data_IF_470200970337
#
_entry.id   IF_470200970337
#
_cell.length_a   1.000
_cell.length_b   1.000
_cell.length_c   1.000
_cell.angle_alpha   90.00
_cell.angle_beta   90.00
_cell.angle_gamma   90.00
#
_symmetry.space_group_name_H-M   'P 1'
#
loop_
_entity.id
_entity.type
_entity.pdbx_description
1 polymer ?
#
# COMPACT_ATOMS: atom_id res chain seq x y z
N UNK A 1 13.02 -4.20 8.46
CA UNK A 1 11.87 -5.23 7.52
C UNK A 1 11.58 -6.98 8.39
N UNK A 2 10.50 -7.23 8.48
CA UNK A 2 10.08 -8.31 8.79
C UNK A 2 10.89 -9.64 8.22
N UNK A 3 11.36 -9.62 7.33
CA UNK A 3 11.80 -10.61 5.82
C UNK A 3 14.06 -10.16 5.73
N UNK A 4 13.89 -8.58 5.80
CA UNK A 4 15.61 -9.00 5.04
C UNK A 4 15.92 -8.11 6.47
N UNK A 5 17.42 -8.04 6.40
CA UNK A 5 18.28 -6.90 7.15
C UNK A 5 19.36 -6.40 5.94
N UNK A 6 19.02 -5.23 5.88
CA UNK A 6 20.10 -4.47 5.34
C UNK A 6 21.02 -3.87 5.64
N UNK A 7 22.03 -3.25 5.16
CA UNK A 7 23.63 -2.63 5.72
C UNK A 7 23.83 -2.04 5.28
N UNK A 8 24.65 -0.83 6.13
CA UNK A 8 25.10 0.57 5.42
C UNK A 8 26.00 1.09 5.81
N UNK A 9 26.83 1.47 4.82
CA UNK A 9 28.06 2.43 5.43
C UNK A 9 28.21 3.86 5.57
N UNK A 10 28.66 4.55 6.94
CA UNK A 10 28.80 5.81 7.13
C UNK A 10 30.01 6.24 6.10
N UNK A 11 29.73 7.20 5.50
CA UNK A 11 30.88 7.87 4.89
C UNK A 11 31.32 9.21 5.43
N UNK A 12 32.54 9.37 5.17
CA UNK A 12 33.51 10.71 6.02
C UNK A 12 32.31 12.08 5.72
N UNK A 13 31.33 12.03 5.07
CA UNK A 13 30.73 13.81 4.86
C UNK A 13 29.40 13.40 5.95
N UNK A 14 29.17 12.18 6.44
CA UNK A 14 27.78 11.46 7.41
C UNK A 14 26.99 10.83 6.96
N UNK A 15 27.15 10.79 5.10
CA UNK A 15 26.23 9.98 4.57
C UNK A 15 26.37 8.47 4.88
N UNK A 16 24.81 7.58 4.86
CA UNK A 16 24.76 6.56 5.19
C UNK A 16 24.29 5.84 3.83
N UNK A 17 24.98 5.26 2.96
CA UNK A 17 24.58 4.63 2.12
C UNK A 17 24.93 3.18 2.04
N UNK A 18 23.41 2.88 1.58
CA UNK A 18 22.82 1.55 1.99
C UNK A 18 23.72 0.46 0.67
N UNK A 19 24.15 -0.57 1.30
CA UNK A 19 24.87 -1.82 0.66
C UNK A 19 24.07 -2.09 -0.21
N UNK A 20 24.75 -2.99 -1.19
CA UNK A 20 23.97 -4.10 -2.34
C UNK A 20 23.98 -5.16 -1.79
N UNK A 21 24.25 -5.72 -0.71
CA UNK A 21 24.00 -7.12 -0.18
C UNK A 21 23.32 -6.56 1.25
N UNK A 22 22.15 -7.85 1.06
CA UNK A 22 21.19 -7.72 2.27
C UNK A 22 21.10 -9.41 2.62
N UNK A 23 20.90 -9.43 3.53
CA UNK A 23 20.14 -10.80 4.45
C UNK A 23 18.85 -11.23 4.44
N UNK A 24 18.15 -11.95 3.56
CA UNK A 24 16.99 -12.28 3.59
C UNK A 24 16.33 -13.32 4.00
N UNK A 25 15.54 -13.67 5.09
CA UNK A 25 14.69 -14.44 5.71
C UNK A 25 14.06 -15.36 4.10
N UNK A 26 13.35 -15.17 3.40
CA UNK A 26 12.72 -15.71 2.44
C UNK A 26 13.67 -16.22 1.84
N UNK A 27 14.83 -15.92 1.29
CA UNK A 27 15.53 -17.34 0.49
C UNK A 27 16.90 -17.70 1.68
N UNK A 28 17.05 -17.25 2.85
CA UNK A 28 17.29 -17.74 3.93
C UNK A 28 19.20 -17.97 3.27
N UNK A 29 19.29 -16.31 2.79
CA UNK A 29 20.76 -15.98 2.65
C UNK A 29 20.93 -14.77 1.94
N UNK A 30 22.04 -14.11 1.65
CA UNK A 30 22.75 -13.18 1.40
C UNK A 30 21.79 -12.95 -0.36
N UNK A 31 21.62 -11.77 -0.62
CA UNK A 31 21.15 -11.32 -1.94
C UNK A 31 21.37 -10.12 -2.15
N UNK A 32 22.15 -9.89 -3.22
CA UNK A 32 21.84 -8.58 -4.10
C UNK A 32 21.10 -7.82 -3.99
N UNK A 33 20.39 -6.95 -3.64
CA UNK A 33 19.14 -6.25 -3.36
C UNK A 33 18.95 -5.40 -4.64
N UNK A 34 19.78 -4.63 -5.00
CA UNK A 34 20.20 -3.67 -6.18
C UNK A 34 19.67 -4.72 -7.69
N UNK A 35 20.38 -5.83 -7.75
CA UNK A 35 19.77 -6.63 -8.82
C UNK A 35 18.74 -7.02 -9.16
N UNK A 36 17.46 -7.39 -7.76
CA UNK A 36 16.27 -7.60 -7.33
C UNK A 36 15.93 -6.60 -7.90
N UNK A 37 15.93 -5.20 -8.08
CA UNK A 37 15.19 -3.81 -8.43
C UNK A 37 15.15 -3.86 -9.65
N UNK A 38 16.52 -3.77 -10.24
CA UNK A 38 17.01 -3.46 -11.50
C UNK A 38 17.12 -4.70 -12.54
N UNK A 39 17.52 -6.01 -12.10
CA UNK A 39 18.14 -6.86 -13.08
C UNK A 39 19.84 -6.23 -12.93
N UNK A 40 20.29 -6.31 -13.90
CA UNK A 40 21.41 -6.03 -14.22
C UNK A 40 21.99 -4.13 -13.87
N UNK A 41 22.55 -3.72 -13.36
CA UNK A 41 22.63 -2.47 -13.05
C UNK A 41 24.28 -1.98 -13.24
N UNK A 42 24.38 -0.96 -12.63
CA UNK A 42 25.59 -0.42 -11.86
C UNK A 42 25.69 -0.21 -10.46
N UNK A 43 24.54 0.03 -10.18
CA UNK A 43 24.75 -0.10 -8.80
C UNK A 43 24.10 -1.75 -8.43
N UNK A 44 23.86 -2.62 -9.28
CA UNK A 44 23.94 -4.30 -8.95
C UNK A 44 25.51 -5.16 -9.14
N UNK A 45 26.37 -3.88 -9.33
CA UNK A 45 27.36 -4.63 -9.74
C UNK A 45 28.01 -4.79 -8.16
N UNK A 46 28.48 -5.55 -7.28
CA UNK A 46 28.93 -5.56 -6.43
C UNK A 46 30.15 -5.73 -6.25
N UNK A 47 30.89 -6.17 -7.08
CA UNK A 47 32.18 -5.94 -7.29
C UNK A 47 32.98 -4.24 -7.29
N UNK A 48 32.23 -3.72 -8.17
CA UNK A 48 32.20 -2.11 -8.41
C UNK A 48 31.09 -1.34 -7.50
N UNK A 49 31.21 -1.39 -6.76
CA UNK A 49 30.18 -0.62 -6.11
C UNK A 49 30.56 0.42 -4.78
N UNK A 50 30.62 1.29 -6.08
CA UNK A 50 31.70 2.59 -5.84
C UNK A 50 30.46 3.81 -5.46
N UNK A 51 31.08 5.00 -4.47
CA UNK A 51 30.54 5.86 -4.39
C UNK A 51 29.23 5.81 -3.53
N UNK A 52 27.82 6.60 -4.29
CA UNK A 52 26.41 6.80 -3.31
C UNK A 52 25.50 6.70 -4.96
N UNK A 53 24.87 5.11 -5.66
CA UNK A 53 24.60 5.76 -6.41
C UNK A 53 23.04 6.32 -5.82
N UNK A 54 22.26 6.39 -7.06
CA UNK A 54 21.06 6.70 -7.37
C UNK A 54 20.08 6.14 -6.54
N UNK A 55 19.56 6.46 -5.35
CA UNK A 55 18.42 5.28 -4.47
C UNK A 55 19.32 5.04 -3.05
N UNK A 56 20.50 5.11 -2.95
CA UNK A 56 21.06 4.41 -1.96
C UNK A 56 21.71 5.05 -0.62
N UNK A 57 21.61 6.52 -0.86
CA UNK A 57 21.19 7.30 0.45
C UNK A 57 20.23 7.08 1.38
N UNK A 58 20.65 6.67 2.65
CA UNK A 58 19.56 6.06 3.19
C UNK A 58 18.80 7.00 3.96
N UNK A 59 19.64 8.10 4.09
CA UNK A 59 18.93 10.05 4.85
C UNK A 59 18.03 10.14 4.23
N UNK A 60 18.38 10.35 2.69
CA UNK A 60 16.93 10.74 1.66
C UNK A 60 16.59 9.62 0.98
N UNK A 61 16.37 8.67 0.76
CA UNK A 61 15.97 7.35 0.25
C UNK A 61 15.15 6.46 0.69
N UNK A 62 15.52 6.54 2.17
CA UNK A 62 15.16 5.65 3.54
C UNK A 62 14.37 5.83 4.41
N UNK A 63 15.39 7.09 5.15
CA UNK A 63 14.44 7.30 6.12
C UNK A 63 13.15 8.07 6.56
N UNK A 64 12.90 8.74 5.25
CA UNK A 64 11.52 9.27 5.64
C UNK A 64 10.36 8.53 5.53
N UNK A 65 10.64 7.32 5.26
CA UNK A 65 9.99 6.09 5.58
C UNK A 65 10.00 4.90 6.77
N UNK A 66 11.45 5.07 7.43
CA UNK A 66 12.18 4.26 8.24
C UNK A 66 12.65 4.86 9.76
N UNK A 67 12.36 5.73 9.78
CA UNK A 67 13.06 6.49 10.79
C UNK A 67 11.94 8.02 11.70
N UNK A 68 12.29 8.50 12.52
CA UNK A 68 11.31 9.78 12.64
C UNK A 68 11.65 10.66 13.16
N UNK A 69 10.95 11.85 13.24
CA UNK A 69 11.86 13.21 13.58
C UNK A 69 12.99 13.49 12.72
N UNK A 70 12.89 12.73 11.49
CA UNK A 70 14.41 13.69 10.61
C UNK A 70 13.68 14.91 9.78
N UNK A 71 14.74 15.70 10.28
CA UNK A 71 14.91 17.07 10.10
C UNK A 71 16.43 17.52 9.06
N UNK A 72 16.55 18.26 8.38
CA UNK A 72 17.54 18.75 7.35
C UNK A 72 17.56 20.03 8.36
N UNK A 73 18.87 21.04 8.09
CA UNK A 73 19.16 22.04 8.10
C UNK A 73 18.94 23.21 6.98
N UNK A 74 18.04 24.38 6.95
CA UNK A 74 18.48 24.81 5.50
C UNK A 74 19.25 25.02 4.88
N UNK A 75 19.33 24.75 4.11
CA UNK A 75 20.32 24.55 2.39
C UNK A 75 21.08 23.64 2.47
N UNK A 76 20.96 22.73 3.76
CA UNK A 76 22.03 21.10 4.37
C UNK A 76 22.21 20.55 3.01
N UNK A 77 22.84 19.51 2.23
CA UNK A 77 22.73 18.11 1.57
C UNK A 77 22.10 16.94 2.42
N UNK A 78 21.51 16.28 1.60
CA UNK A 78 20.95 14.99 2.32
C UNK A 78 21.87 14.54 3.11
N UNK A 79 22.91 14.02 2.93
CA UNK A 79 23.91 13.45 3.86
C UNK A 79 23.62 13.94 5.74
N UNK A 80 23.32 15.36 5.64
CA UNK A 80 23.65 15.82 6.63
C UNK A 80 22.11 15.92 7.98
N UNK A 81 20.91 15.17 7.02
CA UNK A 81 19.85 15.14 7.72
C UNK A 81 19.83 14.43 9.42
N UNK A 82 19.18 14.95 10.36
CA UNK A 82 19.24 14.22 11.44
C UNK A 82 18.01 13.48 11.70
N UNK A 83 18.56 12.02 12.07
CA UNK A 83 17.61 10.79 12.67
C UNK A 83 17.37 11.06 14.37
N UNK A 84 16.32 11.42 14.47
CA UNK A 84 16.55 10.93 16.23
C UNK A 84 16.48 9.99 16.61
N UNK A 85 15.01 8.88 16.32
CA UNK A 85 14.85 8.04 16.97
C UNK A 85 14.65 7.06 15.52
N UNK A 86 14.95 5.43 15.85
CA UNK A 86 14.42 4.55 14.76
C UNK A 86 13.24 4.28 14.39
N UNK A 87 12.48 4.08 13.72
CA UNK A 87 11.26 4.06 12.84
C UNK A 87 10.74 2.70 12.39
N UNK A 88 9.79 2.23 12.59
CA UNK A 88 8.32 3.19 13.01
C UNK A 88 8.03 2.82 14.24
N UNK A 89 7.74 4.38 14.66
CA UNK A 89 7.43 4.47 16.12
C UNK A 89 5.70 4.99 16.05
N UNK A 90 5.38 5.31 17.43
CA UNK A 90 3.93 6.20 17.53
C UNK A 90 3.62 7.17 17.18
N UNK A 91 4.91 8.18 17.14
CA UNK A 91 4.85 9.64 16.41
C UNK A 91 4.58 9.43 15.50
N UNK A 92 5.20 8.51 14.21
CA UNK A 92 4.68 8.26 12.64
C UNK A 92 3.34 8.24 12.84
N UNK A 93 2.75 7.46 13.17
CA UNK A 93 0.83 7.17 12.99
C UNK A 93 0.23 8.39 13.92
N UNK A 94 0.78 8.72 14.83
CA UNK A 94 0.09 9.37 16.17
C UNK A 94 0.29 11.32 16.00
N UNK A 95 1.60 11.50 15.49
CA UNK A 95 2.17 12.68 15.16
C UNK A 95 3.22 12.89 16.58
N UNK A 96 3.97 14.31 16.58
CA UNK A 96 4.52 14.37 17.68
C UNK A 96 3.85 14.66 18.63
N UNK A 97 4.40 14.03 20.04
CA UNK A 97 3.34 13.54 21.23
C UNK A 97 4.20 14.23 22.29
N UNK A 98 5.04 15.24 22.15
CA UNK A 98 5.86 16.02 23.35
C UNK A 98 4.79 16.52 24.61
N UNK A 99 3.82 17.35 24.11
CA UNK A 99 3.18 18.77 24.19
C UNK A 99 1.67 17.53 24.88
N UNK A 100 1.32 16.09 24.26
CA UNK A 100 0.11 15.14 25.68
C UNK A 100 1.15 14.76 26.44
N UNK A 101 2.85 14.24 26.62
CA UNK A 101 3.29 14.10 27.46
C UNK A 101 3.86 14.98 28.75
N UNK A 102 3.45 16.14 28.67
CA UNK A 102 3.98 17.07 29.39
C UNK A 102 2.59 17.73 29.97
N UNK A 103 1.60 17.35 29.45
CA UNK A 103 0.29 17.75 29.72
C UNK A 103 -0.31 16.28 30.59
N UNK A 104 0.19 15.38 30.08
CA UNK A 104 -0.25 14.02 31.43
C UNK A 104 0.93 13.87 32.54
N UNK A 105 2.06 14.99 32.68
CA UNK A 105 2.68 15.12 33.75
C UNK A 105 2.60 16.01 34.66
N UNK A 106 1.64 17.08 34.32
CA UNK A 106 1.45 18.05 34.56
C UNK A 106 0.23 18.28 35.74
N UNK A 107 -0.32 16.76 36.19
CA UNK A 107 -1.22 16.33 37.38
C UNK A 107 -2.58 15.62 36.63
N UNK A 108 -3.57 15.45 37.62
CA UNK A 108 -5.05 15.31 37.25
C UNK A 108 -5.76 16.26 36.28
N UNK A 109 -6.36 15.19 35.64
CA UNK A 109 -6.76 15.87 34.26
C UNK A 109 -8.51 16.20 34.65
N UNK A 110 -8.67 16.85 35.04
CA UNK A 110 -10.24 17.54 35.25
C UNK A 110 -10.52 17.93 33.68
N UNK A 111 -11.04 17.09 33.37
CA UNK A 111 -12.13 17.38 32.01
C UNK A 111 -11.29 18.37 30.57
N UNK A 112 -10.85 17.19 29.70
CA UNK A 112 -11.39 17.35 28.52
C UNK A 112 -11.15 16.28 27.56
N UNK A 113 -12.32 15.36 27.10
CA UNK A 113 -12.14 14.10 25.97
C UNK A 113 -11.90 15.27 24.71
N UNK A 114 -10.54 14.49 24.64
CA UNK A 114 -10.04 15.29 23.80
C UNK A 114 -11.03 16.10 22.15
N UNK A 115 -11.38 16.80 21.83
CA UNK A 115 -11.90 17.18 21.14
C UNK A 115 -11.72 16.33 19.60
N UNK A 116 -13.06 16.13 18.39
CA UNK A 116 -12.96 15.43 17.53
C UNK A 116 -12.18 16.12 16.72
N UNK A 117 -11.30 14.64 16.01
CA UNK A 117 -10.25 15.49 14.57
C UNK A 117 -8.95 14.67 14.48
N UNK A 118 -8.47 15.48 14.03
CA UNK A 118 -6.77 15.66 13.82
C UNK A 118 -5.66 16.03 14.83
N UNK A 119 -6.51 16.27 16.41
CA UNK A 119 -5.49 16.66 17.42
C UNK A 119 -4.20 15.43 17.98
N UNK A 120 -3.63 15.79 17.89
CA UNK A 120 -2.16 14.75 18.78
C UNK A 120 -2.15 14.50 20.23
N UNK A 121 -1.71 13.06 20.29
CA UNK A 121 -1.93 12.30 19.42
C UNK A 121 -3.06 11.69 18.82
N UNK A 122 -2.97 11.53 17.28
CA UNK A 122 -4.46 11.25 16.31
C UNK A 122 -4.89 9.70 17.02
N UNK A 123 -6.39 9.98 17.46
CA UNK A 123 -6.76 8.91 17.61
C UNK A 123 -7.97 8.27 16.51
N UNK A 124 -7.50 7.25 15.70
CA UNK A 124 -7.84 6.91 14.41
C UNK A 124 -9.58 6.78 14.70
N UNK A 125 -9.92 6.31 15.76
CA UNK A 125 -11.37 6.34 16.02
C UNK A 125 -12.22 7.84 15.42
N UNK A 126 -11.85 8.62 15.43
CA UNK A 126 -11.93 10.17 15.30
C UNK A 126 -11.81 10.53 14.21
N UNK A 127 -11.27 10.18 13.31
CA UNK A 127 -10.78 10.48 12.02
C UNK A 127 -11.03 9.91 10.89
N UNK A 128 -11.60 11.01 9.22
CA UNK A 128 -11.83 10.27 8.29
C UNK A 128 -10.80 8.68 7.80
N UNK A 129 -11.79 8.43 6.77
CA UNK A 129 -10.89 7.10 6.09
C UNK A 129 -9.82 8.13 5.11
N UNK A 130 -9.81 9.59 4.93
CA UNK A 130 -9.05 9.93 3.93
C UNK A 130 -8.13 10.36 5.16
N UNK A 131 -7.96 10.81 6.01
CA UNK A 131 -7.12 11.25 7.02
C UNK A 131 -6.44 9.73 7.57
N UNK A 132 -7.01 8.54 7.82
CA UNK A 132 -6.40 7.44 8.31
C UNK A 132 -5.67 6.92 7.20
N UNK A 133 -6.12 7.01 5.94
CA UNK A 133 -5.22 6.24 4.68
C UNK A 133 -4.10 7.29 4.55
N UNK A 134 -3.98 8.90 4.63
CA UNK A 134 -3.32 9.57 4.02
C UNK A 134 -2.48 9.46 5.61
N UNK A 135 -2.43 8.98 6.66
CA UNK A 135 -1.31 8.68 7.61
C UNK A 135 -0.56 7.29 7.20
N UNK A 136 -1.15 6.46 6.89
CA UNK A 136 -0.50 5.04 6.06
C UNK A 136 0.51 5.64 4.94
N UNK A 137 -0.16 6.42 4.13
CA UNK A 137 0.28 6.61 2.77
C UNK A 137 1.71 7.85 2.80
N UNK A 138 1.95 7.91 4.53
CA UNK A 138 3.52 8.64 4.44
C UNK A 138 4.54 7.83 4.02
N UNK A 139 4.45 6.13 3.97
CA UNK A 139 5.37 5.59 3.29
C UNK A 139 4.58 4.36 2.71
N UNK A 140 3.26 3.96 2.44
CA UNK A 140 2.70 3.41 1.56
C UNK A 140 2.07 3.82 0.10
N UNK A 141 2.86 4.87 -0.28
CA UNK A 141 2.50 5.65 -1.33
C UNK A 141 3.55 6.44 -1.98
N UNK A 142 4.26 5.57 -2.78
CA UNK A 142 5.29 6.03 -3.55
C UNK A 142 5.04 7.66 -4.53
N UNK A 143 3.72 7.67 -4.69
CA UNK A 143 3.50 8.97 -5.38
C UNK A 143 4.13 10.15 -4.34
N UNK A 144 4.26 9.90 -3.18
CA UNK A 144 4.69 11.26 -1.80
C UNK A 144 5.81 11.57 -2.00
N UNK A 145 6.42 13.22 -2.17
CA UNK A 145 7.83 13.38 -2.35
C UNK A 145 7.95 14.08 -0.59
N UNK A 146 9.05 13.08 -0.19
CA UNK A 146 9.40 13.42 0.81
C UNK A 146 10.45 14.85 0.80
N UNK A 147 10.34 16.02 0.31
CA UNK A 147 11.18 16.94 0.21
C UNK A 147 10.96 17.75 1.66
N UNK A 148 11.80 18.62 2.30
CA UNK A 148 11.38 18.70 4.08
C UNK A 148 10.63 20.12 3.56
N UNK A 149 10.12 20.59 4.67
CA UNK A 149 9.80 22.04 4.99
C UNK A 149 10.50 22.80 5.01
N UNK A 150 10.05 23.55 4.70
CA UNK A 150 11.17 25.23 5.28
C UNK A 150 12.02 24.85 6.36
N UNK A 151 11.11 24.82 7.63
CA UNK A 151 11.69 24.40 9.38
C UNK A 151 12.41 23.47 9.43
N UNK A 152 12.57 22.42 7.72
CA UNK A 152 13.67 21.23 8.06
C UNK A 152 12.66 19.79 8.21
N UNK A 153 11.58 19.94 9.05
CA UNK A 153 11.32 18.54 9.12
C UNK A 153 10.67 18.12 7.67
N UNK A 154 10.77 16.94 7.99
CA UNK A 154 10.45 15.87 7.20
C UNK A 154 8.96 14.50 6.79
N UNK A 155 9.32 14.04 8.28
CA UNK A 155 8.58 13.05 8.36
C UNK A 155 7.31 14.02 8.95
N UNK A 156 7.31 15.08 9.63
CA UNK A 156 6.15 15.19 9.95
C UNK A 156 5.68 16.87 9.28
N UNK A 157 4.30 17.11 9.16
CA UNK A 157 3.80 18.60 9.06
C UNK A 157 3.87 19.38 10.41
N UNK A 158 4.59 20.80 10.54
CA UNK A 158 4.89 21.57 11.33
C UNK A 158 3.66 22.49 11.64
N UNK A 159 2.49 21.89 9.82
CA UNK A 159 1.08 22.99 10.54
C UNK A 159 0.03 21.48 10.67
N UNK A 160 -1.32 21.72 10.66
CA UNK A 160 -2.50 21.11 10.57
C UNK A 160 -2.99 20.56 9.06
N UNK A 161 -2.86 19.52 8.66
CA UNK A 161 -2.52 18.51 9.55
C UNK A 161 -1.45 17.92 9.57
N UNK A 162 -0.91 17.06 10.88
CA UNK A 162 0.37 16.67 11.22
C UNK A 162 0.99 15.75 9.88
N UNK A 163 0.61 15.43 9.33
CA UNK A 163 1.23 14.65 7.92
C UNK A 163 1.14 15.06 6.23
N UNK A 164 1.95 15.14 5.78
CA UNK A 164 2.37 15.86 4.78
C UNK A 164 1.36 15.43 3.56
N UNK A 165 0.53 16.63 2.96
CA UNK A 165 -0.33 16.04 1.80
C UNK A 165 0.70 16.19 0.47
N UNK A 166 1.74 15.77 0.45
CA UNK A 166 2.59 15.84 -1.12
C UNK A 166 1.94 15.52 -2.56
N UNK A 167 2.57 16.90 -2.89
CA UNK A 167 2.30 17.28 -4.69
C UNK A 167 2.47 15.32 -4.98
N UNK A 168 1.61 14.88 -6.12
CA UNK A 168 1.69 13.32 -6.18
C UNK A 168 2.76 13.76 -7.59
N UNK A 169 4.04 13.25 -7.64
CA UNK A 169 4.68 13.32 -8.70
C UNK A 169 4.30 12.20 -9.79
N UNK A 170 4.03 13.40 -11.04
CA UNK A 170 3.73 11.83 -12.29
C UNK A 170 5.18 11.36 -12.69
N UNK A 171 4.42 9.98 -12.48
CA UNK A 171 5.62 9.01 -12.84
C UNK A 171 5.43 8.49 -14.39
N UNK A 172 5.36 10.02 -15.37
CA UNK A 172 5.84 9.56 -16.60
C UNK A 172 6.90 8.74 -17.22
N UNK A 173 8.04 8.98 -16.53
CA UNK A 173 9.14 7.73 -16.81
C UNK A 173 9.03 6.50 -16.23
N UNK A 174 8.06 6.42 -15.31
CA UNK A 174 7.85 4.83 -14.63
C UNK A 174 6.99 3.92 -15.09
N UNK A 175 6.22 4.13 -15.92
CA UNK A 175 5.25 4.12 -16.40
C UNK A 175 5.07 2.01 -16.34
N UNK A 176 6.23 1.38 -16.82
CA UNK A 176 6.34 0.01 -17.20
C UNK A 176 6.41 -0.25 -15.65
N UNK A 177 6.84 0.32 -14.92
CA UNK A 177 7.46 0.00 -13.39
C UNK A 177 6.26 -0.30 -12.65
N UNK A 178 5.36 1.24 -12.69
CA UNK A 178 4.43 1.38 -12.09
C UNK A 178 2.85 0.60 -12.22
N UNK A 179 2.90 0.84 -13.33
CA UNK A 179 0.95 -0.07 -13.98
C UNK A 179 1.24 -1.06 -15.21
N UNK A 180 0.18 -2.07 -14.97
CA UNK A 180 0.40 -2.91 -15.75
C UNK A 180 -0.55 -2.39 -16.95
N UNK A 181 -0.50 -2.54 -18.23
CA UNK A 181 -1.08 -2.09 -19.62
C UNK A 181 -2.82 -1.84 -19.22
N UNK A 182 -3.13 -2.55 -18.33
CA UNK A 182 -5.02 -2.37 -17.82
C UNK A 182 -4.68 -1.13 -16.54
N UNK A 183 -3.87 -0.61 -16.15
CA UNK A 183 -3.82 0.68 -15.28
C UNK A 183 -3.91 0.06 -13.94
N UNK A 184 -3.99 -1.24 -13.91
CA UNK A 184 -3.62 -1.57 -12.13
C UNK A 184 -2.19 -1.23 -11.66
N UNK A 185 -1.78 -1.08 -10.77
CA UNK A 185 -0.57 -0.70 -9.84
C UNK A 185 0.43 -2.25 -10.18
N UNK A 186 1.59 -2.05 -10.03
CA UNK A 186 2.45 -3.02 -10.37
C UNK A 186 3.41 -3.45 -8.76
N UNK A 187 3.47 -2.47 -8.00
CA UNK A 187 4.42 -2.71 -6.84
C UNK A 187 4.15 -2.11 -5.50
N UNK A 188 4.43 -2.41 -4.59
CA UNK A 188 3.57 -2.45 -3.04
C UNK A 188 3.89 -1.34 -2.52
N UNK A 189 5.25 -0.27 -3.11
CA UNK A 189 4.95 0.74 -3.23
C UNK A 189 4.02 1.80 -3.37
N UNK A 190 3.07 1.48 -4.15
CA UNK A 190 1.53 1.97 -4.65
C UNK A 190 -0.02 1.29 -3.58
N UNK A 191 0.29 0.29 -3.07
CA UNK A 191 -0.98 -0.17 -2.16
C UNK A 191 -1.87 1.06 -1.83
N UNK A 192 -1.27 2.17 -0.84
CA UNK A 192 -2.16 3.12 -0.92
C UNK A 192 -3.07 3.49 -2.28
N UNK A 193 -2.84 4.22 -2.95
CA UNK A 193 -3.26 4.08 -4.54
C UNK A 193 -4.14 3.36 -4.60
N UNK A 194 -3.58 2.29 -4.46
CA UNK A 194 -4.24 1.07 -4.87
C UNK A 194 -5.80 1.04 -4.14
N UNK A 195 -5.42 1.20 -2.92
CA UNK A 195 -6.70 1.08 -1.94
C UNK A 195 -7.62 1.93 -2.25
N UNK A 196 -7.06 3.64 -2.39
CA UNK A 196 -7.96 4.42 -3.03
C UNK A 196 -8.94 4.51 -4.31
N UNK A 197 -7.93 3.68 -5.15
CA UNK A 197 -9.00 3.24 -6.39
C UNK A 197 -10.38 2.03 -6.41
N UNK A 198 -10.31 1.45 -5.23
CA UNK A 198 -11.08 0.68 -4.77
C UNK A 198 -12.45 1.24 -4.35
N UNK A 199 -13.68 0.55 -4.78
CA UNK A 199 -15.06 1.14 -4.06
C UNK A 199 -14.99 1.08 -2.69
N UNK A 200 -14.16 -0.35 -2.18
CA UNK A 200 -14.12 -0.61 -0.74
C UNK A 200 -13.67 0.99 -0.08
N UNK A 201 -12.69 1.20 -0.53
CA UNK A 201 -12.38 2.79 -0.50
C UNK A 201 -13.41 3.78 -0.81
N UNK A 202 -13.92 4.09 -1.81
CA UNK A 202 -14.41 5.44 -2.50
C UNK A 202 -16.02 5.10 -1.87
N UNK A 203 -16.75 4.23 -1.36
CA UNK A 203 -18.02 3.96 -1.35
C UNK A 203 -17.86 3.47 -0.50
N UNK A 204 -17.26 2.35 0.84
CA UNK A 204 -17.40 1.56 1.74
C UNK A 204 -16.78 2.55 3.31
N UNK A 205 -15.72 3.18 2.61
CA UNK A 205 -15.40 3.91 3.59
C UNK A 205 -13.70 2.85 4.03
N UNK A 206 -13.69 2.10 3.48
CA UNK A 206 -12.26 1.00 4.18
C UNK A 206 -11.38 1.34 4.49
N UNK A 207 -10.84 1.76 5.33
CA UNK A 207 -9.50 2.31 5.31
C UNK A 207 -7.66 1.01 5.71
N UNK A 208 -6.93 1.20 5.90
CA UNK A 208 -5.74 0.32 6.06
C UNK A 208 -6.46 -0.51 7.55
N UNK A 209 -6.59 0.04 8.41
CA UNK A 209 -6.60 -0.42 9.63
C UNK A 209 -7.94 -1.14 9.96
N UNK A 210 -9.08 -0.63 9.06
CA UNK A 210 -10.23 -1.89 8.79
C UNK A 210 -9.98 -3.50 8.42
N UNK A 211 -9.02 -3.41 8.01
CA UNK A 211 -8.05 -5.31 7.88
C UNK A 211 -6.97 -5.34 8.14
N UNK A 212 -6.15 -4.17 8.64
CA UNK A 212 -4.91 -4.62 9.82
C UNK A 212 -5.07 -3.89 10.71
N UNK A 213 -4.12 -4.49 11.69
CA UNK A 213 -3.75 -4.38 13.08
C UNK A 213 -2.31 -3.99 13.17
N UNK A 214 -2.24 -2.70 13.43
CA UNK A 214 -1.05 -1.63 13.54
C UNK A 214 -0.17 -2.44 14.76
N UNK A 215 -1.35 -2.24 16.09
CA UNK A 215 -0.50 -3.20 17.37
C UNK A 215 -0.73 -4.73 17.65
N UNK A 216 -0.33 -5.27 17.01
CA UNK A 216 -0.45 -6.94 17.02
C UNK A 216 0.45 -7.61 17.92
N UNK A 217 -0.27 -8.15 19.01
CA UNK A 217 0.29 -8.15 20.11
C UNK A 217 1.37 -9.41 20.02
N UNK A 218 1.57 -9.82 18.68
CA UNK A 218 2.65 -11.03 18.91
C UNK A 218 3.15 -10.86 17.29
N UNK A 219 3.66 -10.06 16.33
CA UNK A 219 4.45 -9.37 15.96
C UNK A 219 4.91 -11.15 14.82
N UNK A 220 5.66 -11.57 15.32
CA UNK A 220 5.97 -12.64 15.00
C UNK A 220 5.19 -13.97 13.76
N UNK A 221 4.15 -14.32 14.68
CA UNK A 221 3.10 -15.20 13.82
C UNK A 221 2.38 -14.15 13.36
N UNK A 222 2.07 -12.99 13.42
CA UNK A 222 1.21 -12.11 12.33
C UNK A 222 2.06 -11.07 11.57
N UNK A 223 2.71 -11.71 10.85
CA UNK A 223 4.27 -10.78 10.04
C UNK A 223 3.18 -9.84 8.96
N UNK A 224 1.60 -10.30 8.62
CA UNK A 224 1.15 -9.18 7.60
C UNK A 224 0.54 -7.90 8.87
N UNK A 225 0.63 -7.83 9.89
CA UNK A 225 -0.34 -7.35 10.59
C UNK A 225 -1.75 -7.37 10.65
N UNK A 226 -2.53 -8.30 10.45
CA UNK A 226 -3.77 -8.38 9.86
C UNK A 226 -4.47 -8.48 11.24
N UNK A 227 -5.57 -8.01 11.07
CA UNK A 227 -6.54 -7.85 12.26
C UNK A 227 -7.43 -9.64 11.99
N UNK A 228 -7.80 -10.26 11.49
CA UNK A 228 -8.66 -11.44 11.44
C UNK A 228 -7.56 -12.96 10.77
N UNK A 229 -6.69 -13.19 11.96
CA UNK A 229 -6.28 -13.88 11.30
C UNK A 229 -6.49 -15.27 12.59
N UNK A 230 -6.52 -16.48 12.01
CA UNK A 230 -6.13 -17.25 10.91
C UNK A 230 -7.36 -16.66 9.93
N UNK A 231 -8.90 -16.49 10.15
CA UNK A 231 -9.17 -16.06 9.33
C UNK A 231 -9.71 -14.98 8.32
N UNK A 232 -8.79 -14.62 7.52
CA UNK A 232 -8.41 -13.57 7.25
C UNK A 232 -9.98 -12.74 6.45
N UNK A 233 -10.82 -13.69 6.48
CA UNK A 233 -11.77 -13.65 4.73
C UNK A 233 -13.09 -12.86 5.80
N UNK A 234 -12.87 -12.81 7.12
CA UNK A 234 -13.72 -11.95 7.88
C UNK A 234 -13.14 -10.30 7.20
N UNK A 235 -12.44 -9.98 7.18
CA UNK A 235 -12.11 -8.37 6.96
C UNK A 235 -12.80 -8.17 5.55
N UNK A 236 -13.86 -9.01 4.57
CA UNK A 236 -14.57 -8.61 3.97
C UNK A 236 -15.80 -8.98 3.70
N UNK A 237 -16.16 -10.17 4.85
CA UNK A 237 -17.44 -10.16 5.37
C UNK A 237 -18.38 -9.09 6.74
N UNK A 238 -17.54 -8.27 7.02
CA UNK A 238 -17.89 -7.12 7.54
C UNK A 238 -18.62 -6.23 6.89
N UNK A 239 -18.76 -6.25 5.29
CA UNK A 239 -19.64 -5.98 4.67
C UNK A 239 -20.54 -6.06 3.87
N UNK A 240 -19.79 -7.54 3.42
CA UNK A 240 -20.25 -8.46 2.43
C UNK A 240 -21.15 -9.50 3.46
N UNK A 241 -22.02 -9.20 4.07
CA UNK A 241 -22.49 -10.08 4.79
C UNK A 241 -23.69 -11.07 4.36
N UNK A 242 -23.82 -10.67 3.06
CA UNK A 242 -24.65 -11.92 2.23
C UNK A 242 -24.08 -13.14 1.46
N UNK A 243 -22.79 -13.04 1.84
CA UNK A 243 -21.32 -14.28 1.27
C UNK A 243 -21.28 -14.92 2.12
N UNK A 244 -21.25 -14.28 3.67
CA UNK A 244 -20.88 -15.07 4.56
C UNK A 244 -21.33 -16.78 5.11
N UNK A 245 -22.58 -17.36 4.11
CA UNK A 245 -23.07 -18.73 5.05
C UNK A 245 -23.00 -19.45 3.42
N UNK A 246 -23.02 -19.15 2.43
CA UNK A 246 -22.91 -20.01 0.61
C UNK A 246 -21.75 -18.99 -0.05
N UNK A 247 -20.22 -18.92 1.10
CA UNK A 247 -19.23 -18.22 -0.15
C UNK A 247 -18.64 -18.91 -1.63
N UNK A 248 -18.83 -20.38 -1.70
CA UNK A 248 -18.88 -21.16 -2.67
C UNK A 248 -19.44 -20.99 -3.76
N UNK A 249 -20.81 -20.71 -3.57
CA UNK A 249 -21.40 -20.12 -4.67
C UNK A 249 -21.17 -18.72 -5.36
N UNK A 250 -20.54 -18.39 -4.65
CA UNK A 250 -19.83 -16.49 -4.94
C UNK A 250 -18.51 -17.48 -6.21
N UNK A 251 -17.75 -17.91 -5.02
CA UNK A 251 -15.62 -18.19 -5.39
C UNK A 251 -15.62 -19.59 -6.29
N UNK A 252 -17.06 -20.08 -6.19
CA UNK A 252 -17.08 -21.47 -7.04
C UNK A 252 -16.08 -22.43 -6.80
N UNK A 253 -15.36 -22.53 -5.47
CA UNK A 253 -14.57 -23.73 -5.31
C UNK A 253 -15.11 -24.13 -4.29
N UNK A 254 -14.39 -25.32 -3.60
CA UNK A 254 -15.26 -26.30 -2.48
C UNK A 254 -14.32 -25.13 -1.53
N UNK A 255 -15.85 -25.39 -0.52
CA UNK A 255 -14.84 -24.65 0.71
C UNK A 255 -13.52 -25.30 1.83
N UNK A 256 -12.71 -23.97 2.18
CA UNK A 256 -11.60 -25.25 2.60
C UNK A 256 -10.48 -24.66 1.92
N UNK A 257 -10.36 -24.75 0.72
CA UNK A 257 -9.67 -24.76 -0.39
C UNK A 257 -8.63 -23.19 -0.59
N UNK A 258 -8.00 -23.29 -1.24
CA UNK A 258 -7.57 -21.24 -1.52
C UNK A 258 -7.52 -20.54 -2.35
N UNK A 259 -8.65 -21.29 -3.18
CA UNK A 259 -9.56 -20.49 -4.40
C UNK A 259 -10.57 -20.42 -3.70
N UNK A 260 -11.13 -20.69 -2.41
CA UNK A 260 -12.40 -20.18 -1.70
C UNK A 260 -12.27 -18.99 -0.97
N UNK A 261 -10.99 -18.54 -0.85
CA UNK A 261 -11.09 -17.23 0.03
C UNK A 261 -11.16 -16.33 -0.81
N UNK A 262 -11.71 -14.88 -0.42
CA UNK A 262 -12.05 -13.83 -1.03
C UNK A 262 -10.71 -12.87 -1.85
N UNK A 263 -9.25 -12.99 -0.69
CA UNK A 263 -8.16 -12.76 -1.21
C UNK A 263 -7.47 -13.19 -1.84
N UNK A 264 -8.30 -14.34 -2.39
CA UNK A 264 -7.13 -15.20 -3.84
C UNK A 264 -7.83 -14.61 -5.24
N UNK A 265 -8.99 -14.30 -5.36
CA UNK A 265 -9.66 -13.92 -6.35
C UNK A 265 -9.27 -12.38 -6.67
N UNK A 266 -9.76 -11.48 -5.56
CA UNK A 266 -9.76 -10.25 -5.21
C UNK A 266 -8.72 -9.46 -4.65
N UNK A 267 -7.49 -10.28 -4.18
CA UNK A 267 -6.25 -9.30 -4.17
C UNK A 267 -5.25 -10.36 -4.38
N UNK A 268 -4.97 -10.59 -5.68
CA UNK A 268 -4.10 -11.16 -6.22
C UNK A 268 -2.47 -10.98 -6.05
N UNK A 269 -1.61 -11.84 -6.03
CA UNK A 269 -0.41 -11.83 -6.21
C UNK A 269 0.37 -11.21 -7.10
N UNK A 270 -0.02 -9.96 -7.12
CA UNK A 270 0.87 -9.03 -8.44
C UNK A 270 1.08 -8.08 -8.34
N UNK A 271 1.36 -7.71 -6.81
CA UNK A 271 2.27 -6.30 -6.80
C UNK A 271 3.86 -6.83 -6.38
N UNK A 272 4.62 -6.31 -6.97
CA UNK A 272 6.09 -6.62 -6.30
C UNK A 272 6.80 -5.86 -5.53
N UNK A 273 7.17 -6.59 -4.57
CA UNK A 273 7.89 -6.71 -3.19
C UNK A 273 9.24 -6.62 -3.34
N UNK A 274 10.01 -6.67 -4.05
CA UNK A 274 11.07 -6.80 -4.31
C UNK A 274 11.43 -8.65 -4.62
N UNK A 275 10.94 -9.00 -3.56
CA UNK A 275 11.64 -10.59 -3.28
C UNK A 275 10.62 -11.36 -4.12
N UNK A 276 9.13 -11.02 -3.52
CA UNK A 276 8.01 -11.80 -3.90
C UNK A 276 6.99 -10.67 -4.52
N UNK A 277 5.89 -11.81 -5.36
CA UNK A 277 4.57 -10.95 -5.55
C UNK A 277 3.61 -10.64 -4.23
N UNK A 278 3.51 -9.77 -3.89
CA UNK A 278 2.32 -9.63 -2.66
C UNK A 278 0.77 -8.82 -3.09
N UNK A 279 0.21 -9.15 -2.38
CA UNK A 279 -1.94 -9.33 -2.79
C UNK A 279 -1.73 -7.90 -2.92
N UNK A 280 -2.46 -7.20 -4.58
CA UNK A 280 -3.22 -6.15 -4.85
C UNK A 280 -3.58 -5.37 -3.87
N UNK A 281 -4.05 -4.10 -3.52
CA UNK A 281 -5.04 -3.36 -2.50
C UNK A 281 -6.21 -2.96 -3.63
N UNK A 282 -6.12 -2.99 -5.31
CA UNK A 282 -7.43 -2.58 -5.88
C UNK A 282 -8.08 -4.02 -5.77
N UNK A 283 -9.22 -3.86 -4.74
CA UNK A 283 -9.97 -4.77 -3.96
C UNK A 283 -10.90 -5.20 -5.25
N UNK A 284 -11.92 -4.15 -5.88
CA UNK A 284 -13.05 -4.54 -7.09
C UNK A 284 -12.59 -4.72 -8.19
N UNK A 285 -11.21 -4.89 -8.45
CA UNK A 285 -10.37 -5.54 -10.05
C UNK A 285 -10.63 -6.79 -10.16
N UNK A 286 -11.72 -7.16 -10.42
CA UNK A 286 -11.70 -8.57 -10.10
C UNK A 286 -11.33 -9.35 -11.72
N UNK A 287 -10.29 -10.58 -12.14
CA UNK A 287 -10.30 -11.30 -13.34
C UNK A 287 -11.11 -10.66 -14.61
N UNK A 288 -10.20 -9.37 -15.10
CA UNK A 288 -10.93 -9.17 -16.52
C UNK A 288 -10.33 -10.25 -17.49
N UNK A 289 -10.98 -11.06 -18.30
CA UNK A 289 -10.57 -11.62 -18.87
C UNK A 289 -10.40 -10.94 -20.46
N UNK A 290 -10.82 -9.79 -20.63
CA UNK A 290 -10.70 -8.78 -21.73
C UNK A 290 -9.07 -8.48 -21.67
N UNK A 291 -9.01 -7.55 -20.13
CA UNK A 291 -8.04 -7.01 -20.29
C UNK A 291 -6.04 -8.18 -20.74
N UNK A 292 -6.77 -9.36 -20.32
CA UNK A 292 -5.97 -10.28 -20.07
C UNK A 292 -5.88 -10.94 -21.94
N UNK A 293 -7.15 -10.68 -22.61
CA UNK A 293 -6.63 -11.04 -24.14
C UNK A 293 -6.15 -9.61 -25.02
N UNK A 294 -6.41 -8.50 -24.34
CA UNK A 294 -5.85 -7.32 -24.83
C UNK A 294 -4.32 -7.36 -24.87
N UNK A 295 -4.11 -7.41 -23.56
CA UNK A 295 -2.85 -6.94 -23.14
C UNK A 295 -1.19 -8.28 -23.28
N UNK A 296 -1.93 -9.89 -22.51
CA UNK A 296 -1.64 -10.73 -22.86
C UNK A 296 -1.41 -10.81 -20.92
N UNK A 297 -0.72 -12.17 -20.27
CA UNK A 297 -0.89 -12.51 -18.72
C UNK A 297 0.65 -11.21 -18.12
N UNK A 298 1.49 -11.29 -18.93
CA UNK A 298 2.73 -10.66 -18.15
C UNK A 298 2.20 -8.93 -17.88
N UNK A 299 1.06 -8.27 -18.80
CA UNK A 299 0.90 -7.18 -18.60
C UNK A 299 -0.45 -6.78 -18.22
N UNK A 300 -1.63 -7.59 -17.95
CA UNK A 300 -2.82 -7.62 -17.05
C UNK A 300 -2.72 -9.41 -16.33
N UNK A 301 -2.22 -9.22 -15.32
CA UNK A 301 -2.33 -10.85 -14.50
C UNK A 301 -3.43 -10.54 -14.03
N UNK A 302 -3.89 -12.15 -14.10
CA UNK A 302 -5.06 -12.34 -13.70
C UNK A 302 -5.45 -13.56 -12.50
N UNK A 303 -6.35 -13.56 -11.72
CA UNK A 303 -6.28 -14.21 -10.21
C UNK A 303 -6.55 -15.39 -10.68
N UNK A 304 -7.16 -15.85 -11.26
CA UNK A 304 -7.53 -17.25 -12.14
C UNK A 304 -6.27 -17.73 -12.61
N UNK A 305 -5.47 -17.33 -14.07
CA UNK A 305 -4.60 -18.10 -14.54
C UNK A 305 -3.08 -18.41 -13.60
N UNK A 306 -2.98 -17.32 -12.62
CA UNK A 306 -2.10 -17.56 -11.59
C UNK A 306 -2.33 -18.88 -10.65
N UNK A 307 -3.22 -19.48 -10.45
CA UNK A 307 -3.42 -20.93 -9.89
C UNK A 307 -3.59 -21.81 -11.27
N UNK A 308 -4.51 -21.74 -11.99
CA UNK A 308 -4.87 -22.48 -13.30
C UNK A 308 -4.05 -22.30 -14.55
N UNK A 309 -2.90 -22.29 -14.41
CA UNK A 309 -1.62 -21.93 -15.19
C UNK A 309 -1.26 -23.05 -16.62
N UNK A 310 -2.46 -24.28 -16.91
CA UNK A 310 -2.33 -24.69 -17.72
C UNK A 310 -3.40 -24.75 -18.69
N UNK A 311 -4.07 -23.45 -18.46
CA UNK A 311 -4.91 -23.13 -19.25
C UNK A 311 -4.63 -21.58 -19.88
N UNK A 312 -5.00 -21.62 -21.33
CA UNK A 312 -5.32 -20.42 -21.57
C UNK A 312 -6.34 -18.91 -21.24
N UNK A 313 -6.60 -17.81 -22.49
CA UNK A 313 -7.33 -16.87 -22.23
C UNK A 313 -8.79 -17.20 -22.98
N UNK A 314 -8.68 -18.16 -23.63
CA UNK A 314 -9.81 -18.85 -24.06
C UNK A 314 -10.89 -19.51 -22.97
N UNK A 315 -9.63 -20.04 -22.36
CA UNK A 315 -10.43 -21.34 -21.22
C UNK A 315 -11.28 -20.13 -20.07
N UNK A 316 -10.32 -19.04 -19.83
CA UNK A 316 -10.70 -17.77 -19.19
C UNK A 316 -12.11 -17.05 -19.05
N UNK A 317 -11.85 -16.72 -20.34
CA UNK A 317 -13.14 -16.13 -21.31
C UNK A 317 -14.55 -16.95 -21.02
N UNK A 318 -14.01 -18.68 -21.81
CA UNK A 318 -15.06 -18.82 -21.28
C UNK A 318 -15.69 -19.36 -19.87
N UNK A 319 -14.81 -19.21 -19.16
CA UNK A 319 -15.34 -19.78 -17.31
C UNK A 319 -16.12 -18.50 -17.16
N UNK A 320 -15.32 -17.35 -17.18
CA UNK A 320 -16.04 -16.10 -16.61
C UNK A 320 -17.12 -15.74 -17.24
N UNK A 321 -17.56 -15.82 -18.50
CA UNK A 321 -19.36 -16.05 -19.29
C UNK A 321 -20.28 -16.94 -18.34
N UNK A 322 -19.38 -18.50 -18.41
CA UNK A 322 -20.71 -19.06 -17.69
C UNK A 322 -20.72 -18.47 -15.87
N UNK A 323 -19.58 -17.90 -15.82
CA UNK A 323 -20.57 -17.10 -14.01
C UNK A 323 -21.25 -16.20 -14.09
N UNK A 324 -20.80 -15.64 -15.50
CA UNK A 324 -22.30 -14.42 -15.53
C UNK A 324 -21.88 -13.36 -15.23
N UNK A 325 -20.36 -13.37 -15.46
CA UNK A 325 -19.75 -11.89 -15.31
C UNK A 325 -19.36 -11.45 -16.46
N UNK A 326 -20.07 -10.55 -17.35
CA UNK A 326 -19.38 -9.70 -18.08
C UNK A 326 -18.41 -8.90 -18.40
N UNK A 327 -17.41 -7.99 -18.93
CA UNK A 327 -16.54 -7.37 -18.88
C UNK A 327 -17.39 -6.12 -18.89
N UNK A 328 -17.18 -5.50 -17.57
CA UNK A 328 -17.82 -3.95 -17.73
C UNK A 328 -19.44 -4.10 -17.25
N UNK A 329 -20.19 -4.80 -17.13
CA UNK A 329 -21.23 -5.15 -16.22
C UNK A 329 -20.57 -6.44 -14.77
N UNK A 330 -21.22 -5.60 -13.74
CA UNK A 330 -21.01 -5.99 -12.42
C UNK A 330 -22.24 -7.19 -12.70
N UNK A 331 -22.11 -7.79 -11.70
CA UNK A 331 -22.02 -9.21 -11.42
C UNK A 331 -23.43 -9.10 -11.03
N UNK A 332 -24.56 -9.27 -12.03
CA UNK A 332 -25.74 -8.98 -11.59
C UNK A 332 -26.53 -10.21 -11.10
N UNK A 333 -25.60 -11.08 -11.42
CA UNK A 333 -26.03 -12.87 -10.66
C UNK A 333 -25.99 -13.38 -9.64
N UNK A 334 -25.11 -11.85 -8.85
CA UNK A 334 -24.72 -12.34 -7.19
C UNK A 334 -25.88 -11.88 -6.50
N UNK A 335 -27.34 -12.32 -6.78
CA UNK A 335 -28.31 -12.30 -6.09
C UNK A 335 -28.55 -11.20 -5.13
N UNK A 336 -27.50 -9.86 -4.90
CA UNK A 336 -28.11 -8.59 -4.31
C UNK A 336 -29.04 -7.64 -5.29
N UNK A 337 -29.74 -7.90 -5.39
CA UNK A 337 -31.09 -6.86 -6.02
C UNK A 337 -31.16 -5.86 -4.47
N UNK A 338 -30.56 -4.69 -4.78
CA UNK A 338 -31.07 -3.44 -3.35
C UNK A 338 -32.38 -3.17 -3.64
N UNK A 339 -33.43 -3.17 -3.21
CA UNK A 339 -34.63 -2.92 -3.69
C UNK A 339 -34.63 -1.32 -3.19
N UNK A 340 -34.11 -0.47 -4.45
CA UNK A 340 -34.46 0.60 -4.49
C UNK A 340 -33.62 2.04 -5.77
N UNK A 341 -32.79 1.46 -6.10
CA UNK A 341 -32.31 2.00 -7.22
C UNK A 341 -33.03 2.15 -8.60
N UNK A 342 -33.61 3.63 -8.39
CA UNK A 342 -34.02 3.97 -9.45
C UNK A 342 -32.92 3.91 -11.03
N UNK A 343 -33.21 3.88 -12.23
CA UNK A 343 -32.05 3.72 -13.23
C UNK A 343 -31.92 5.43 -13.71
N UNK A 344 -30.48 5.48 -13.38
CA UNK A 344 -29.61 6.41 -13.28
C UNK A 344 -29.41 6.65 -15.14
N UNK A 345 -30.45 7.97 -15.82
CA UNK A 345 -30.53 8.26 -17.13
C UNK A 345 -28.83 8.82 -17.44
N UNK A 346 -28.33 8.28 -18.55
CA UNK A 346 -27.42 8.88 -19.21
C UNK A 346 -27.13 10.58 -19.09
N UNK A 347 -26.69 11.75 -18.40
CA UNK A 347 -26.74 12.86 -18.43
C UNK A 347 -25.78 13.09 -19.42
N UNK A 348 -25.69 13.38 -21.08
CA UNK A 348 -24.45 13.61 -21.80
C UNK A 348 -23.79 15.18 -21.21
N UNK A 349 -23.36 15.22 -20.42
CA UNK A 349 -22.69 16.70 -20.27
C UNK A 349 -21.32 16.59 -21.27
N UNK A 350 -21.57 17.89 -22.19
CA UNK A 350 -21.09 18.24 -23.34
C UNK A 350 -20.02 19.38 -22.84
N UNK A 351 -18.42 19.19 -23.00
CA UNK A 351 -17.42 20.08 -22.43
C UNK A 351 -16.99 21.39 -22.98
N UNK A 352 -17.46 22.17 -22.98
CA UNK A 352 -16.56 23.71 -23.18
C UNK A 352 -15.62 23.58 -23.53
N UNK A 353 -15.28 24.04 -24.93
CA UNK A 353 -14.11 24.44 -25.73
C UNK A 353 -13.38 25.44 -25.31
N UNK A 354 -11.97 25.01 -24.89
CA UNK A 354 -11.15 25.94 -24.57
C UNK A 354 -10.60 26.43 -26.16
N UNK A 355 -10.98 27.76 -26.20
CA UNK A 355 -10.12 29.19 -27.23
C UNK A 355 -9.14 29.16 -26.17
#
# INVERSE_FOLDING_TARGET
SKWQQAYASLLPDGGLVVLPVQYSKLERGWVNYWKSVDGTSARSDIDHFTGVPEGALYQRDCAPCHTSQLTYAAGAPPSAARMREGGIDCEMCHGPSQAHVDAMRAGPHTGSRAASGSQLPVDFYKISAEESVAICGQCHMQSRAHDPEPGGAVNYSTTVPFYRIHATRLLVNYKDKVFYADGRFRATTFIGEALKRSRCFREGGATCVSCHNPHPGNTASNRKSLKFEPDSDQMCLQCHQALRDRPERHTRHAPGTEGSRCVSCHMPRNMDAVLFLARSHQIDDIPDAEMVARFGESDSPNACLGCHRDKDTRWLTASMAAWGTRSGEYCDGCGLKEPGARPRKRAATTLPGMR
#
